data_IF_198347013954
#
_entry.id   IF_198347013954
#
_cell.length_a   1.000
_cell.length_b   1.000
_cell.length_c   1.000
_cell.angle_alpha   90.00
_cell.angle_beta   90.00
_cell.angle_gamma   90.00
#
_symmetry.space_group_name_H-M   'P 1'
#
loop_
_entity.id
_entity.type
_entity.pdbx_description
1 polymer ?
#
# COMPACT_ATOMS: atom_id res chain seq x y z
N UNK A 1 -2.82 44.12 42.18
CA UNK A 1 -4.03 43.30 42.94
C UNK A 1 -3.78 41.90 41.88
N UNK A 2 -3.73 40.52 42.48
CA UNK A 2 -3.58 38.98 41.89
C UNK A 2 -4.24 39.34 40.48
N UNK A 3 -4.19 38.80 39.25
CA UNK A 3 -4.75 38.66 38.02
C UNK A 3 -5.89 37.19 38.39
N UNK A 4 -7.19 37.32 38.58
CA UNK A 4 -8.35 36.77 38.61
C UNK A 4 -8.35 36.14 37.00
N UNK A 5 -8.32 34.66 37.51
CA UNK A 5 -8.13 33.97 36.16
C UNK A 5 -9.16 32.59 35.94
N UNK A 6 -10.50 32.85 37.38
CA UNK A 6 -11.55 32.49 37.13
C UNK A 6 -12.21 32.74 38.00
N UNK A 7 -14.07 32.57 37.86
CA UNK A 7 -14.82 33.26 38.73
C UNK A 7 -16.27 32.31 38.30
N UNK A 8 -17.09 31.83 39.43
CA UNK A 8 -17.95 30.74 39.12
C UNK A 8 -19.31 31.64 39.73
N UNK A 9 -20.25 31.94 38.79
CA UNK A 9 -21.37 32.90 39.01
C UNK A 9 -22.32 31.73 39.13
N UNK A 10 -23.51 32.14 40.26
CA UNK A 10 -24.60 31.19 40.00
C UNK A 10 -26.19 32.39 39.47
N UNK A 11 -26.36 32.04 38.55
CA UNK A 11 -27.30 32.84 37.40
C UNK A 11 -29.03 31.61 37.55
N UNK A 12 -29.69 32.36 37.21
CA UNK A 12 -31.25 31.54 37.40
C UNK A 12 -31.22 30.00 37.63
N UNK A 13 -30.50 29.65 39.15
CA UNK A 13 -30.12 28.44 39.67
C UNK A 13 -29.23 27.22 38.84
N UNK A 14 -28.23 27.94 37.74
CA UNK A 14 -27.55 27.30 37.22
C UNK A 14 -25.88 27.76 37.55
N UNK A 15 -25.05 27.11 37.90
CA UNK A 15 -23.37 27.72 38.24
C UNK A 15 -23.11 27.75 37.06
N UNK A 16 -22.12 28.69 36.23
CA UNK A 16 -21.44 29.26 35.71
C UNK A 16 -20.47 29.73 35.77
N UNK A 17 -19.04 28.87 35.24
CA UNK A 17 -17.75 29.80 35.58
C UNK A 17 -16.96 29.97 34.07
N UNK A 18 -17.16 31.31 34.53
CA UNK A 18 -16.40 32.37 33.63
C UNK A 18 -14.15 32.28 33.61
N UNK A 19 -13.90 31.40 32.81
CA UNK A 19 -12.78 31.51 33.23
C UNK A 19 -11.88 31.89 31.50
N UNK A 20 -10.79 32.78 31.74
CA UNK A 20 -10.00 33.50 31.11
C UNK A 20 -9.36 32.46 30.09
N UNK A 21 -10.21 32.82 28.89
CA UNK A 21 -9.16 31.93 27.34
C UNK A 21 -10.49 31.24 27.26
N UNK A 22 -11.61 30.38 27.79
CA UNK A 22 -12.80 29.78 27.97
C UNK A 22 -13.88 30.53 27.68
N UNK A 23 -14.92 29.98 26.58
CA UNK A 23 -16.17 29.51 26.91
C UNK A 23 -17.11 29.79 28.26
N UNK A 24 -17.29 30.35 28.38
CA UNK A 24 -18.49 29.92 29.61
C UNK A 24 -19.23 28.94 29.84
N UNK A 25 -18.77 28.02 31.03
CA UNK A 25 -19.24 26.75 31.38
C UNK A 25 -20.39 26.58 32.20
N UNK A 26 -21.23 25.61 31.78
CA UNK A 26 -22.26 25.43 32.61
C UNK A 26 -21.72 23.73 33.83
N UNK A 27 -21.80 24.98 34.95
CA UNK A 27 -21.63 23.49 36.28
C UNK A 27 -22.22 23.35 37.29
N UNK A 28 -22.12 21.65 37.51
CA UNK A 28 -23.61 21.60 38.68
C UNK A 28 -22.65 21.76 39.97
N UNK A 29 -23.47 21.54 40.99
CA UNK A 29 -23.20 21.38 42.63
C UNK A 29 -22.05 20.88 42.85
N UNK A 30 -21.57 19.77 42.11
CA UNK A 30 -20.17 19.43 41.93
C UNK A 30 -19.05 19.73 41.49
N UNK A 31 -19.35 21.22 40.61
CA UNK A 31 -18.38 21.42 39.87
C UNK A 31 -17.95 21.23 38.90
N UNK A 32 -18.92 19.85 38.47
CA UNK A 32 -18.36 19.35 37.15
C UNK A 32 -18.78 20.07 35.99
N UNK A 33 -18.41 20.37 34.95
CA UNK A 33 -19.27 20.98 34.07
C UNK A 33 -20.30 19.83 32.67
N UNK A 34 -21.07 20.22 32.65
CA UNK A 34 -22.16 19.96 32.14
C UNK A 34 -22.72 20.57 30.58
N UNK A 35 -22.49 21.63 30.33
CA UNK A 35 -22.77 22.08 29.36
C UNK A 35 -21.76 23.50 29.22
N UNK A 36 -21.81 24.10 28.08
CA UNK A 36 -21.81 26.00 27.45
C UNK A 36 -22.75 26.30 28.37
N UNK A 37 -22.81 27.55 28.95
CA UNK A 37 -23.74 28.23 29.05
C UNK A 37 -24.53 29.22 27.86
N UNK A 38 -25.59 29.13 27.57
CA UNK A 38 -26.57 29.07 26.46
C UNK A 38 -26.58 30.82 26.23
N UNK A 39 -26.10 31.45 27.61
CA UNK A 39 -26.28 33.41 27.45
C UNK A 39 -24.95 33.59 27.11
N UNK A 40 -23.75 33.15 27.11
CA UNK A 40 -22.64 33.86 26.88
C UNK A 40 -21.40 32.75 26.12
N UNK A 41 -21.47 33.24 24.85
CA UNK A 41 -21.67 32.21 23.67
C UNK A 41 -19.57 32.36 23.37
N UNK A 42 -19.27 33.77 23.99
CA UNK A 42 -18.14 34.63 23.82
C UNK A 42 -16.98 33.84 24.27
N UNK A 43 -15.70 33.92 24.36
CA UNK A 43 -14.63 33.36 25.05
C UNK A 43 -14.35 35.10 26.33
N UNK A 44 -14.46 34.23 27.30
CA UNK A 44 -13.68 35.30 28.66
C UNK A 44 -11.96 35.60 28.19
N UNK A 45 -12.01 37.21 28.16
CA UNK A 45 -10.44 37.46 27.74
C UNK A 45 -9.91 38.17 28.66
N UNK A 46 -10.74 38.69 29.78
CA UNK A 46 -10.07 38.84 30.90
C UNK A 46 -11.47 39.38 32.18
N UNK A 47 -11.03 39.21 33.56
CA UNK A 47 -11.55 39.09 34.92
C UNK A 47 -10.97 40.06 35.55
N UNK A 48 -11.74 41.17 36.34
CA UNK A 48 -10.96 42.38 36.73
C UNK A 48 -12.35 42.38 37.99
N UNK A 49 -11.73 42.46 39.09
CA UNK A 49 -11.99 42.79 40.15
C UNK A 49 -12.65 44.31 40.43
N UNK A 50 -13.73 44.42 40.45
CA UNK A 50 -14.55 46.21 41.12
C UNK A 50 -14.48 46.43 41.97
N UNK A 51 -15.07 47.53 42.46
CA UNK A 51 -15.61 48.07 44.01
C UNK A 51 -17.39 47.53 44.33
N UNK A 52 -18.01 47.06 43.25
CA UNK A 52 -19.18 46.09 43.41
C UNK A 52 -19.44 44.63 43.31
N UNK A 53 -18.03 44.01 42.61
CA UNK A 53 -17.94 42.51 42.00
C UNK A 53 -16.45 42.72 41.23
N UNK A 54 -17.32 41.93 40.22
CA UNK A 54 -16.71 41.35 38.72
C UNK A 54 -16.94 41.83 37.69
N UNK A 55 -16.23 42.36 36.75
CA UNK A 55 -16.44 42.39 35.14
C UNK A 55 -15.63 41.12 34.53
N UNK A 56 -16.71 40.89 33.00
CA UNK A 56 -15.77 39.67 32.68
C UNK A 56 -15.71 40.32 31.38
N UNK A 57 -14.50 40.37 30.78
CA UNK A 57 -14.80 40.60 29.23
C UNK A 57 -14.86 39.66 28.39
N UNK A 58 -15.33 39.86 26.96
CA UNK A 58 -15.62 38.95 26.12
C UNK A 58 -14.68 39.33 24.69
N UNK A 59 -14.73 38.17 24.03
CA UNK A 59 -13.76 38.57 22.86
C UNK A 59 -14.30 39.14 22.00
N UNK A 60 -15.95 39.68 22.03
CA UNK A 60 -16.67 40.49 20.87
C UNK A 60 -16.26 41.87 21.45
N UNK A 61 -15.67 42.00 22.32
CA UNK A 61 -15.35 43.21 22.82
C UNK A 61 -16.79 43.67 24.45
N UNK A 62 -17.62 42.39 24.37
CA UNK A 62 -18.81 43.07 25.49
C UNK A 62 -18.32 42.60 26.81
N UNK A 63 -18.98 43.48 27.55
CA UNK A 63 -18.16 42.87 29.30
C UNK A 63 -19.86 42.74 29.90
N UNK A 64 -19.73 42.03 30.75
CA UNK A 64 -20.74 41.82 31.53
C UNK A 64 -20.72 42.18 32.99
N UNK A 65 -20.94 42.50 33.91
CA UNK A 65 -20.83 42.90 35.14
C UNK A 65 -21.50 41.92 35.80
N UNK A 66 -20.54 41.16 37.36
CA UNK A 66 -21.53 40.49 38.30
C UNK A 66 -21.18 40.95 39.47
N UNK A 67 -22.13 41.01 40.91
CA UNK A 67 -22.03 41.38 42.03
C UNK A 67 -21.35 40.19 42.88
N UNK A 68 -20.95 40.61 43.58
CA UNK A 68 -20.39 39.75 44.52
C UNK A 68 -21.18 38.74 45.24
N UNK A 69 -22.58 39.30 45.73
CA UNK A 69 -23.45 38.06 45.59
C UNK A 69 -23.64 36.59 45.30
N UNK A 70 -23.83 37.01 43.25
CA UNK A 70 -23.52 36.00 42.70
C UNK A 70 -22.50 34.99 42.68
N UNK A 71 -21.62 35.94 42.78
CA UNK A 71 -19.93 34.90 42.82
C UNK A 71 -19.90 33.95 44.12
N UNK A 72 -19.81 32.65 43.77
CA UNK A 72 -19.29 31.68 44.71
C UNK A 72 -17.97 31.84 44.95
N UNK A 73 -17.46 31.00 44.18
CA UNK A 73 -16.03 30.96 44.67
C UNK A 73 -15.01 31.99 43.12
N UNK A 74 -13.84 33.09 43.98
CA UNK A 74 -13.10 33.73 43.11
C UNK A 74 -11.66 32.78 42.97
N UNK A 75 -11.25 32.41 41.62
CA UNK A 75 -9.70 32.48 41.67
C UNK A 75 -8.68 33.20 41.20
N UNK A 76 -7.86 33.75 42.25
CA UNK A 76 -7.15 34.88 42.03
C UNK A 76 -5.52 34.44 41.61
N UNK A 77 -5.23 33.07 41.34
CA UNK A 77 -4.56 32.89 41.13
C UNK A 77 -4.13 31.09 40.79
N UNK A 78 -3.80 30.86 39.83
CA UNK A 78 -3.21 29.45 38.87
C UNK A 78 -3.41 28.33 40.43
N UNK A 79 -3.39 28.10 41.54
CA UNK A 79 -2.97 26.84 42.74
C UNK A 79 -4.46 27.06 42.96
N UNK A 80 -5.36 28.45 43.02
CA UNK A 80 -6.50 27.87 43.66
C UNK A 80 -7.80 27.53 42.42
N UNK A 81 -7.18 27.33 41.01
CA UNK A 81 -7.84 26.80 40.38
C UNK A 81 -7.50 25.26 39.99
N UNK A 82 -6.65 24.50 40.37
CA UNK A 82 -6.16 23.23 40.54
C UNK A 82 -6.74 22.65 41.66
N UNK A 83 -7.61 23.31 42.76
CA UNK A 83 -8.62 23.30 43.41
C UNK A 83 -10.00 22.71 42.90
N UNK A 84 -10.32 23.75 42.14
CA UNK A 84 -10.83 23.28 41.16
C UNK A 84 -10.71 22.90 39.91
N UNK A 85 -10.52 21.17 40.43
CA UNK A 85 -10.46 19.98 39.54
C UNK A 85 -12.33 19.72 39.50
N UNK A 86 -13.02 19.83 38.22
CA UNK A 86 -14.09 19.35 37.85
C UNK A 86 -13.45 17.78 37.82
N UNK A 87 -13.83 16.98 38.44
CA UNK A 87 -14.08 15.48 38.44
C UNK A 87 -14.76 14.93 36.97
N UNK A 88 -14.84 15.29 35.61
CA UNK A 88 -14.79 14.94 34.67
C UNK A 88 -13.82 14.12 33.85
N UNK A 89 -13.84 13.08 34.29
CA UNK A 89 -13.53 12.39 33.09
C UNK A 89 -14.33 12.73 31.88
N UNK A 90 -13.15 13.41 31.01
CA UNK A 90 -13.80 14.31 30.00
C UNK A 90 -13.69 13.74 28.40
N UNK A 91 -14.84 12.63 29.31
CA UNK A 91 -15.28 11.52 27.73
C UNK A 91 -16.62 12.19 27.04
N UNK A 92 -16.56 13.87 27.32
CA UNK A 92 -17.64 14.46 26.53
C UNK A 92 -16.63 15.51 26.11
N UNK A 93 -15.74 15.66 25.56
CA UNK A 93 -14.51 16.87 25.47
C UNK A 93 -13.65 16.70 24.20
N UNK A 94 -13.89 16.92 23.04
CA UNK A 94 -12.65 17.10 21.79
C UNK A 94 -11.70 18.48 22.02
N UNK A 95 -10.46 18.57 21.76
CA UNK A 95 -9.53 19.00 21.19
C UNK A 95 -8.93 19.11 19.73
N UNK A 96 -9.00 20.02 19.52
CA UNK A 96 -8.38 20.61 18.17
C UNK A 96 -7.06 20.75 18.29
N UNK A 97 -5.95 20.21 18.42
CA UNK A 97 -4.66 20.43 18.72
C UNK A 97 -4.41 20.75 17.10
N UNK A 98 -2.90 21.76 16.59
CA UNK A 98 -1.86 22.20 16.10
C UNK A 98 -0.46 21.46 15.91
N UNK A 99 -0.25 20.35 14.95
CA UNK A 99 1.00 19.43 14.98
C UNK A 99 1.10 19.54 13.53
N UNK A 100 2.86 20.16 13.87
CA UNK A 100 3.55 19.84 12.67
C UNK A 100 2.60 20.37 11.58
N UNK A 101 1.86 21.61 11.34
CA UNK A 101 1.06 22.06 10.50
C UNK A 101 0.15 21.48 9.86
N UNK A 102 -0.68 20.25 10.54
CA UNK A 102 -1.80 19.44 10.50
C UNK A 102 -2.71 19.67 11.78
N UNK A 103 -3.71 19.79 11.69
CA UNK A 103 -4.83 19.74 12.87
C UNK A 103 -5.33 18.50 13.06
N UNK A 104 -5.38 18.18 14.46
CA UNK A 104 -5.65 16.92 14.96
C UNK A 104 -6.82 16.93 15.88
N UNK A 105 -7.66 16.09 16.24
CA UNK A 105 -9.00 16.17 16.76
C UNK A 105 -8.28 14.45 17.97
N UNK A 106 -8.60 14.94 18.98
CA UNK A 106 -8.82 14.36 19.89
C UNK A 106 -9.70 14.38 21.33
N UNK A 107 -10.10 12.61 20.82
CA UNK A 107 -11.37 12.32 21.68
C UNK A 107 -11.19 11.58 22.46
N UNK A 108 -11.85 11.46 23.72
CA UNK A 108 -11.75 10.61 25.04
C UNK A 108 -12.51 9.28 24.19
N UNK A 109 -12.14 8.18 24.44
CA UNK A 109 -12.69 6.81 23.32
C UNK A 109 -12.55 6.81 21.91
N UNK A 110 -11.64 7.47 21.49
CA UNK A 110 -10.94 7.18 20.02
C UNK A 110 -9.49 6.99 19.74
N UNK A 111 -9.00 6.83 18.85
CA UNK A 111 -7.53 7.48 18.67
C UNK A 111 -7.51 8.49 18.28
N UNK A 112 -6.25 9.44 18.34
CA UNK A 112 -6.35 10.48 17.65
C UNK A 112 -6.36 10.68 16.09
N UNK A 113 -7.16 11.17 16.26
CA UNK A 113 -7.77 11.95 14.25
C UNK A 113 -6.86 13.04 13.96
N UNK A 114 -6.58 13.38 12.42
CA UNK A 114 -6.42 14.27 11.81
C UNK A 114 -7.59 15.18 10.98
N UNK A 115 -7.64 16.56 10.79
CA UNK A 115 -8.84 17.15 9.96
C UNK A 115 -8.33 17.34 8.97
N UNK A 116 -8.73 16.57 7.84
CA UNK A 116 -8.40 17.34 6.52
C UNK A 116 -9.63 17.81 5.85
N UNK A 117 -9.69 18.57 5.10
CA UNK A 117 -11.04 19.46 4.46
C UNK A 117 -12.34 19.07 5.32
N UNK A 118 -12.70 19.01 6.80
CA UNK A 118 -13.71 18.67 7.41
C UNK A 118 -13.88 17.39 7.65
N UNK A 119 -12.69 16.85 7.35
CA UNK A 119 -13.20 15.12 7.57
C UNK A 119 -12.22 14.89 8.40
N UNK A 120 -12.43 13.42 9.22
CA UNK A 120 -11.29 12.97 10.01
C UNK A 120 -10.95 11.40 9.25
N UNK A 121 -9.52 11.81 9.55
CA UNK A 121 -8.61 10.18 9.63
C UNK A 121 -7.99 10.11 10.88
N UNK A 122 -7.18 8.69 10.73
CA UNK A 122 -6.58 8.18 11.94
C UNK A 122 -4.95 9.13 11.78
N UNK A 123 -4.63 9.60 12.72
CA UNK A 123 -3.28 10.82 13.07
C UNK A 123 -1.97 9.94 12.41
N UNK A 124 -1.30 10.19 11.61
CA UNK A 124 -0.05 9.41 11.35
C UNK A 124 0.67 10.10 12.62
N UNK A 125 0.62 11.02 13.00
CA UNK A 125 1.94 11.77 13.91
C UNK A 125 1.46 11.23 15.37
N UNK A 126 0.34 10.49 15.69
CA UNK A 126 0.29 9.87 17.10
C UNK A 126 -0.02 8.13 16.45
N UNK A 127 0.53 7.55 15.64
CA UNK A 127 0.04 5.71 15.10
C UNK A 127 0.31 5.29 16.24
N UNK A 128 1.15 5.86 17.14
CA UNK A 128 1.77 5.09 18.29
C UNK A 128 0.72 5.20 19.74
N UNK A 129 -0.02 6.07 19.77
CA UNK A 129 -1.44 6.44 20.37
C UNK A 129 -2.51 6.00 19.81
N UNK A 130 -2.84 4.46 21.19
CA UNK A 130 -4.19 3.94 20.56
C UNK A 130 -5.01 4.71 20.61
N UNK A 131 -6.06 3.49 21.10
CA UNK A 131 -7.32 4.33 21.75
C UNK A 131 -6.72 5.27 22.94
N UNK A 132 -7.26 6.70 22.96
CA UNK A 132 -7.49 7.48 24.05
C UNK A 132 -8.36 6.75 25.34
N UNK A 133 -7.73 6.54 26.64
CA UNK A 133 -8.56 6.63 27.82
C UNK A 133 -9.00 7.43 28.43
N UNK A 134 -8.34 8.74 28.34
CA UNK A 134 -8.92 9.89 29.30
C UNK A 134 -7.58 10.93 28.56
N UNK A 135 -8.67 12.35 28.72
CA UNK A 135 -7.54 13.33 28.05
C UNK A 135 -7.93 14.33 29.69
N UNK A 136 -6.60 14.47 29.99
CA UNK A 136 -6.89 15.65 31.45
C UNK A 136 -6.05 16.66 30.83
N UNK A 137 -6.72 17.93 31.26
CA UNK A 137 -6.23 19.35 30.74
C UNK A 137 -5.58 19.66 32.24
N UNK A 138 -3.96 19.67 32.25
CA UNK A 138 -3.57 20.62 33.25
C UNK A 138 -2.74 21.90 32.55
N UNK A 139 -2.89 22.75 33.41
CA UNK A 139 -2.26 24.38 33.03
C UNK A 139 -1.93 24.88 32.25
N UNK A 140 -1.39 24.40 31.62
CA UNK A 140 -0.23 24.58 30.23
C UNK A 140 0.28 23.13 29.05
N UNK A 141 -0.92 21.94 29.40
CA UNK A 141 -0.59 21.07 28.81
C UNK A 141 -1.93 20.29 29.24
N UNK A 142 -2.29 19.65 27.76
CA UNK A 142 -2.94 18.45 27.67
C UNK A 142 -2.47 17.00 27.42
N UNK A 143 -2.85 16.22 28.61
CA UNK A 143 -2.32 15.34 29.10
C UNK A 143 -3.16 14.35 28.61
N UNK A 144 -2.52 13.27 27.48
CA UNK A 144 -3.74 11.97 27.11
C UNK A 144 -3.18 10.93 27.63
N UNK A 145 -4.06 9.99 28.12
CA UNK A 145 -3.56 8.81 28.38
C UNK A 145 -3.95 7.86 28.00
N UNK A 146 -3.55 6.53 27.11
CA UNK A 146 -3.42 5.21 26.70
C UNK A 146 -3.16 4.25 27.31
N UNK A 147 -3.88 3.20 27.15
CA UNK A 147 -3.57 1.74 27.46
C UNK A 147 -3.19 1.50 28.91
N UNK A 148 -3.73 2.22 29.49
CA UNK A 148 -3.83 2.36 30.87
C UNK A 148 -2.43 2.89 31.46
N UNK A 149 -1.66 3.23 31.07
CA UNK A 149 0.07 3.48 31.79
C UNK A 149 0.85 4.47 30.49
N UNK A 150 0.57 4.86 29.33
CA UNK A 150 1.33 5.55 28.68
C UNK A 150 0.63 7.09 28.87
N UNK A 151 1.11 8.25 29.24
CA UNK A 151 0.60 9.74 28.74
C UNK A 151 1.74 10.44 27.59
N UNK A 152 0.72 10.82 26.71
CA UNK A 152 1.50 11.90 26.06
C UNK A 152 0.94 12.73 26.17
N UNK A 153 2.02 14.08 26.20
CA UNK A 153 1.51 15.20 26.51
C UNK A 153 1.64 16.26 25.25
N UNK A 154 0.64 17.45 25.37
CA UNK A 154 0.61 18.28 24.50
C UNK A 154 0.40 20.01 25.02
N UNK A 155 1.39 20.79 24.32
CA UNK A 155 1.46 21.71 25.32
C UNK A 155 0.09 22.98 24.60
N UNK A 156 -0.69 23.20 25.65
CA UNK A 156 -2.02 24.23 25.29
C UNK A 156 -1.95 25.07 24.42
N UNK A 157 -0.57 26.01 23.91
CA UNK A 157 -0.57 26.37 22.89
C UNK A 157 -0.87 25.99 21.45
N UNK A 158 -0.44 24.75 21.72
CA UNK A 158 -0.67 23.80 20.37
C UNK A 158 -2.31 23.81 20.35
N UNK A 159 -3.03 24.18 21.15
CA UNK A 159 -4.65 23.80 20.93
C UNK A 159 -5.77 25.24 20.58
N UNK A 160 -5.80 24.74 19.11
CA UNK A 160 -6.81 25.46 18.75
C UNK A 160 -7.94 25.41 18.85
N UNK A 161 -9.31 24.69 18.77
CA UNK A 161 -10.51 24.85 19.46
C UNK A 161 -10.66 23.46 20.31
N UNK A 162 -11.99 23.81 20.81
CA UNK A 162 -12.07 22.80 22.04
C UNK A 162 -13.46 23.06 21.67
N UNK A 163 -14.48 21.40 21.77
CA UNK A 163 -15.79 21.01 21.40
C UNK A 163 -16.54 20.35 22.32
N UNK A 164 -17.57 20.48 22.68
CA UNK A 164 -18.37 19.45 23.32
C UNK A 164 -18.93 17.88 22.24
N UNK A 165 -18.91 16.70 23.15
CA UNK A 165 -19.47 15.69 22.09
C UNK A 165 -20.43 16.04 21.63
N UNK A 166 -21.66 16.95 21.58
CA UNK A 166 -22.73 17.76 20.85
C UNK A 166 -22.47 18.21 19.59
N UNK A 167 -21.11 19.11 19.95
CA UNK A 167 -20.87 19.78 18.57
C UNK A 167 -19.72 19.43 17.81
N UNK A 168 -18.86 18.30 18.24
CA UNK A 168 -18.50 17.30 17.70
C UNK A 168 -19.30 16.07 16.76
N UNK A 169 -20.03 15.31 17.37
CA UNK A 169 -21.23 15.15 16.81
C UNK A 169 -22.29 15.98 15.40
N UNK A 170 -22.65 16.98 15.56
CA UNK A 170 -22.85 17.48 14.57
C UNK A 170 -21.93 18.31 13.34
N UNK A 171 -20.74 18.22 13.84
CA UNK A 171 -19.59 19.08 13.02
C UNK A 171 -19.41 17.27 12.09
N UNK A 172 -18.95 16.14 13.13
CA UNK A 172 -18.72 15.01 12.45
C UNK A 172 -19.61 14.26 12.62
N UNK A 173 -20.54 13.89 11.53
CA UNK A 173 -21.82 13.36 12.15
C UNK A 173 -21.51 11.63 12.23
N UNK A 174 -20.38 11.38 11.19
CA UNK A 174 -19.51 10.29 10.68
C UNK A 174 -19.21 9.23 12.34
N UNK A 175 -19.29 10.14 13.19
CA UNK A 175 -18.70 9.85 14.82
C UNK A 175 -19.58 9.16 15.48
N UNK A 176 -20.80 8.87 15.08
CA UNK A 176 -22.37 8.07 15.59
C UNK A 176 -21.76 6.70 15.80
N UNK A 177 -22.19 6.00 17.33
CA UNK A 177 -21.58 5.36 17.80
C UNK A 177 -22.15 3.77 16.70
N UNK A 178 -22.59 3.21 15.82
CA UNK A 178 -22.80 2.34 14.63
C UNK A 178 -21.61 2.46 13.81
N UNK A 179 -21.30 3.20 13.64
CA UNK A 179 -20.05 4.34 12.74
C UNK A 179 -18.40 3.98 13.60
N UNK A 180 -18.19 3.92 14.84
CA UNK A 180 -17.46 4.15 15.36
C UNK A 180 -16.41 2.41 15.55
N UNK A 181 -17.60 1.03 15.24
CA UNK A 181 -16.96 -0.10 14.53
C UNK A 181 -16.87 -0.51 13.23
N UNK A 182 -17.16 0.41 12.74
CA UNK A 182 -16.68 0.72 11.27
C UNK A 182 -14.97 1.36 11.14
N UNK A 183 -15.28 2.81 12.32
CA UNK A 183 -13.85 3.34 12.11
C UNK A 183 -12.64 2.69 12.60
N UNK A 184 -13.15 1.47 13.46
CA UNK A 184 -12.13 0.64 14.18
C UNK A 184 -11.79 -0.21 12.73
N UNK A 185 -12.67 -0.33 11.84
CA UNK A 185 -12.16 -1.30 10.89
C UNK A 185 -11.92 -0.31 9.24
N UNK A 186 -11.69 0.55 9.00
CA UNK A 186 -11.72 2.23 8.68
C UNK A 186 -9.34 2.24 8.59
N UNK A 187 -9.55 2.04 9.84
CA UNK A 187 -7.59 1.94 10.11
C UNK A 187 -7.00 1.09 9.93
N UNK A 188 -7.27 -0.09 9.51
CA UNK A 188 -6.55 -1.06 8.89
C UNK A 188 -6.19 -0.60 7.71
N UNK A 189 -5.18 -0.74 6.69
CA UNK A 189 -5.41 -0.21 5.56
C UNK A 189 -6.03 -1.52 4.39
N UNK A 190 -6.52 -1.21 4.00
CA UNK A 190 -7.73 -1.65 2.56
C UNK A 190 -6.38 -2.24 2.14
N UNK A 191 -7.22 -3.82 2.21
CA UNK A 191 -6.22 -5.21 1.84
C UNK A 191 -4.67 -4.77 2.66
N UNK A 192 -4.97 -4.90 3.77
CA UNK A 192 -3.53 -4.97 4.78
C UNK A 192 -3.54 -5.95 5.57
N UNK A 193 -4.50 -7.11 5.84
CA UNK A 193 -4.35 -7.93 6.57
C UNK A 193 -4.15 -9.16 5.61
N UNK A 194 -2.42 -9.15 4.70
CA UNK A 194 -2.75 -10.05 3.53
C UNK A 194 -1.25 -10.90 4.45
N UNK A 195 -1.92 -12.29 4.20
CA UNK A 195 -0.69 -13.19 4.43
C UNK A 195 -0.34 -13.96 3.09
N UNK A 196 1.46 -13.70 2.94
CA UNK A 196 1.81 -14.52 1.69
C UNK A 196 2.22 -16.35 1.86
N UNK A 197 1.74 -16.42 1.47
CA UNK A 197 1.51 -18.34 1.22
C UNK A 197 2.45 -18.75 -0.01
N UNK A 198 3.47 -19.82 0.70
CA UNK A 198 4.12 -20.56 -0.34
C UNK A 198 4.03 -22.08 -0.96
N UNK A 199 2.51 -22.53 -0.21
CA UNK A 199 2.04 -23.57 -0.90
C UNK A 199 0.61 -22.91 -2.06
N UNK A 200 1.26 -23.91 -3.69
CA UNK A 200 -0.44 -23.62 -3.89
C UNK A 200 -1.87 -23.93 -3.42
N UNK A 201 -2.89 -22.60 -3.82
CA UNK A 201 -4.01 -23.13 -2.34
C UNK A 201 -5.16 -23.80 -3.47
N UNK A 202 -5.90 -24.74 -3.31
CA UNK A 202 -6.62 -26.07 -3.89
C UNK A 202 -7.69 -24.65 -4.53
N UNK A 203 -8.13 -23.84 -4.09
CA UNK A 203 -9.19 -22.70 -4.51
C UNK A 203 -8.86 -21.31 -4.18
N UNK A 204 -8.40 -20.75 -5.45
CA UNK A 204 -7.79 -19.49 -5.36
C UNK A 204 -8.22 -18.56 -6.53
N UNK A 205 -7.96 -17.21 -6.83
CA UNK A 205 -8.56 -16.41 -7.80
C UNK A 205 -7.00 -15.86 -8.66
N UNK A 206 -6.66 -16.50 -9.94
CA UNK A 206 -5.61 -16.01 -10.22
C UNK A 206 -5.99 -14.42 -11.06
N UNK A 207 -5.07 -13.00 -10.45
CA UNK A 207 -5.30 -11.79 -10.84
C UNK A 207 -4.12 -11.32 -11.42
N UNK A 208 -4.75 -10.06 -12.64
CA UNK A 208 -3.76 -9.50 -12.81
C UNK A 208 -4.27 -7.66 -13.39
N UNK A 209 -3.57 -6.91 -13.29
CA UNK A 209 -3.85 -5.52 -13.69
C UNK A 209 -3.05 -4.61 -14.52
N UNK A 210 -3.67 -4.19 -15.38
CA UNK A 210 -2.32 -3.66 -16.08
C UNK A 210 -3.06 -1.81 -16.27
N UNK A 211 -1.76 -1.53 -16.43
CA UNK A 211 -1.58 0.07 -16.00
C UNK A 211 -1.84 0.85 -17.05
N UNK A 212 -1.77 2.46 -16.89
CA UNK A 212 -2.06 3.72 -18.35
C UNK A 212 -1.13 4.98 -17.36
N UNK A 213 -0.33 5.27 -17.90
CA UNK A 213 -0.19 6.80 -17.66
C UNK A 213 -1.06 7.71 -17.15
N UNK A 214 -1.31 8.56 -16.36
CA UNK A 214 -2.03 9.83 -16.24
C UNK A 214 -1.24 10.73 -16.93
N UNK A 215 -2.38 12.20 -17.40
CA UNK A 215 -1.75 13.31 -17.44
C UNK A 215 -1.87 14.23 -16.39
N UNK A 216 -2.59 13.83 -15.06
CA UNK A 216 -2.34 14.43 -13.93
C UNK A 216 -2.16 12.97 -12.52
N UNK A 217 -1.80 13.18 -11.79
CA UNK A 217 -2.19 12.63 -10.55
C UNK A 217 -3.22 12.30 -9.95
N UNK A 218 -3.34 11.43 -9.38
CA UNK A 218 -4.24 11.06 -8.75
C UNK A 218 -4.39 11.43 -7.23
N UNK A 219 -5.78 11.24 -6.17
CA UNK A 219 -5.16 11.82 -4.89
C UNK A 219 -4.50 11.10 -3.98
N UNK A 220 -4.07 9.88 -4.50
CA UNK A 220 -2.89 8.98 -3.71
C UNK A 220 -1.24 9.17 -3.86
N UNK A 221 -1.24 10.28 -5.42
CA UNK A 221 -0.16 10.34 -5.49
C UNK A 221 0.44 10.37 -7.14
N UNK A 222 0.10 9.07 -7.24
CA UNK A 222 0.22 8.07 -8.76
C UNK A 222 0.01 9.01 -9.73
N UNK A 223 1.49 8.66 -10.50
CA UNK A 223 1.13 8.84 -12.29
C UNK A 223 0.42 8.03 -13.14
N UNK A 224 0.48 7.03 -12.54
CA UNK A 224 -0.22 5.67 -13.16
C UNK A 224 -1.63 5.14 -12.59
N UNK A 225 -2.92 4.65 -13.08
CA UNK A 225 -3.68 4.24 -12.79
C UNK A 225 -3.94 2.96 -13.02
N UNK A 226 -5.03 2.04 -12.62
CA UNK A 226 -5.54 0.59 -13.58
C UNK A 226 -6.15 0.95 -14.99
N UNK A 227 -6.20 0.82 -15.83
CA UNK A 227 -6.55 0.37 -16.94
C UNK A 227 -7.68 -0.42 -17.43
N UNK A 228 -7.01 -1.97 -16.87
CA UNK A 228 -7.69 -3.31 -16.90
C UNK A 228 -7.45 -4.18 -15.56
N UNK A 229 -8.60 -4.40 -15.21
CA UNK A 229 -8.44 -5.27 -13.93
C UNK A 229 -9.32 -6.95 -14.36
N UNK A 230 -8.54 -8.14 -14.27
CA UNK A 230 -9.05 -9.06 -14.51
C UNK A 230 -8.96 -10.21 -13.69
N UNK A 231 -10.03 -11.25 -13.64
CA UNK A 231 -9.69 -12.24 -12.34
C UNK A 231 -10.41 -13.50 -12.63
N UNK A 232 -9.68 -14.76 -12.76
CA UNK A 232 -10.22 -15.93 -12.75
C UNK A 232 -10.39 -16.41 -11.33
N UNK A 233 -11.42 -17.34 -10.98
CA UNK A 233 -11.58 -18.50 -9.74
C UNK A 233 -10.98 -20.03 -10.86
N UNK A 234 -9.98 -20.24 -9.90
CA UNK A 234 -9.95 -21.92 -9.87
C UNK A 234 -9.93 -22.99 -8.95
N UNK A 235 -9.84 -23.87 -8.77
CA UNK A 235 -10.28 -25.16 -8.12
C UNK A 235 -9.68 -26.38 -8.50
N UNK A 236 -8.14 -26.90 -7.89
CA UNK A 236 -7.54 -28.12 -8.23
C UNK A 236 -6.98 -27.73 -9.55
N UNK A 237 -6.70 -26.31 -10.09
CA UNK A 237 -6.43 -26.07 -11.63
C UNK A 237 -7.49 -25.86 -12.50
N UNK A 238 -8.89 -26.32 -12.14
CA UNK A 238 -9.86 -26.62 -12.74
C UNK A 238 -10.69 -24.75 -13.30
N UNK A 239 -10.83 -24.17 -14.33
CA UNK A 239 -11.72 -23.09 -14.22
C UNK A 239 -12.89 -23.08 -13.30
N UNK A 240 -12.94 -22.16 -12.68
CA UNK A 240 -14.40 -21.74 -11.62
C UNK A 240 -15.14 -20.86 -12.17
N UNK A 241 -16.58 -20.53 -11.40
CA UNK A 241 -17.28 -19.76 -12.31
C UNK A 241 -16.77 -18.52 -12.18
N UNK A 242 -16.03 -17.99 -11.55
CA UNK A 242 -16.07 -16.72 -11.36
C UNK A 242 -15.10 -15.93 -12.30
N UNK A 243 -15.41 -15.17 -13.11
CA UNK A 243 -15.04 -14.49 -14.12
C UNK A 243 -15.18 -12.93 -14.19
N UNK A 244 -13.90 -12.46 -14.31
CA UNK A 244 -13.98 -10.98 -14.07
C UNK A 244 -13.01 -10.07 -14.78
N UNK A 245 -13.53 -9.43 -16.00
CA UNK A 245 -12.94 -8.78 -16.72
C UNK A 245 -13.19 -7.54 -16.86
N UNK A 246 -12.68 -6.31 -16.17
CA UNK A 246 -13.39 -4.78 -16.89
C UNK A 246 -12.38 -3.92 -16.59
N UNK A 247 -12.36 -3.38 -17.76
CA UNK A 247 -11.72 -1.71 -18.31
C UNK A 247 -12.06 -0.57 -17.30
N UNK A 248 -11.05 0.10 -17.11
CA UNK A 248 -11.71 1.14 -16.00
C UNK A 248 -11.12 2.39 -16.78
N UNK A 249 -12.47 3.91 -16.60
CA UNK A 249 -12.45 4.85 -17.50
C UNK A 249 -11.78 5.86 -16.07
N UNK A 250 -10.68 6.97 -16.90
CA UNK A 250 -10.33 7.76 -16.00
C UNK A 250 -10.39 8.82 -16.79
N UNK A 251 -11.09 9.80 -16.76
CA UNK A 251 -10.82 11.01 -17.77
C UNK A 251 -9.48 11.83 -17.96
N UNK A 252 -8.36 11.17 -16.95
CA UNK A 252 -6.75 12.18 -17.34
C UNK A 252 -6.04 10.88 -17.92
N UNK A 253 -6.78 9.53 -18.57
CA UNK A 253 -6.20 9.19 -19.33
C UNK A 253 -5.57 9.61 -20.85
N UNK A 254 -4.89 9.20 -21.21
CA UNK A 254 -4.38 9.47 -22.80
C UNK A 254 -5.39 9.20 -23.62
N UNK A 255 -5.84 10.00 -24.43
CA UNK A 255 -6.85 9.25 -25.88
C UNK A 255 -6.90 7.96 -26.10
N UNK A 256 -5.29 7.64 -25.96
CA UNK A 256 -4.88 6.54 -26.91
C UNK A 256 -5.20 5.14 -25.78
N UNK A 257 -5.08 5.53 -24.91
CA UNK A 257 -5.67 4.58 -23.61
C UNK A 257 -7.44 4.66 -23.58
N UNK A 258 -7.69 5.70 -23.80
CA UNK A 258 -9.32 5.30 -23.65
C UNK A 258 -9.56 5.18 -25.44
N UNK A 259 -9.10 4.98 -26.35
CA UNK A 259 -9.59 4.74 -27.47
C UNK A 259 -8.88 2.72 -27.70
N UNK A 260 -8.11 2.59 -26.86
CA UNK A 260 -7.73 0.90 -26.76
C UNK A 260 -9.34 0.58 -26.10
N UNK A 261 -9.43 1.16 -24.57
CA UNK A 261 -10.33 0.38 -24.02
C UNK A 261 -11.66 0.29 -24.49
N UNK A 262 -12.35 1.62 -25.32
CA UNK A 262 -13.17 1.39 -25.85
C UNK A 262 -13.29 0.37 -27.01
N UNK A 263 -12.21 0.04 -28.18
CA UNK A 263 -11.81 -0.83 -29.20
C UNK A 263 -12.03 -2.42 -28.55
N UNK A 264 -11.26 -2.71 -27.18
CA UNK A 264 -11.44 -3.77 -26.78
C UNK A 264 -12.91 -3.63 -26.02
N UNK A 265 -13.61 -3.35 -25.55
CA UNK A 265 -14.90 -3.58 -24.94
C UNK A 265 -16.14 -3.30 -25.98
N UNK A 266 -15.94 -2.65 -27.16
CA UNK A 266 -17.13 -2.84 -28.23
C UNK A 266 -17.84 -1.84 -27.79
N UNK A 267 -17.58 -0.65 -26.86
CA UNK A 267 -18.66 -0.15 -26.61
C UNK A 267 -18.73 1.39 -27.10
N UNK A 268 -19.64 2.15 -26.78
CA UNK A 268 -20.22 3.66 -26.98
C UNK A 268 -19.42 4.03 -25.71
N UNK A 269 -18.74 5.68 -26.30
CA UNK A 269 -17.86 6.48 -25.19
C UNK A 269 -18.90 6.39 -24.07
N UNK A 270 -20.06 6.93 -24.28
CA UNK A 270 -20.84 7.10 -23.12
C UNK A 270 -21.21 5.98 -22.32
N UNK A 271 -21.21 4.68 -22.71
CA UNK A 271 -21.26 3.33 -22.18
C UNK A 271 -19.76 2.98 -21.30
N UNK A 272 -18.65 3.12 -22.04
CA UNK A 272 -17.59 3.17 -21.45
C UNK A 272 -17.51 3.97 -20.64
N UNK A 273 -17.89 5.33 -20.27
CA UNK A 273 -17.57 6.28 -18.92
C UNK A 273 -18.49 5.58 -17.69
N UNK A 274 -19.58 5.39 -18.35
CA UNK A 274 -20.31 4.86 -17.28
C UNK A 274 -19.95 3.74 -16.23
N UNK A 275 -19.88 2.65 -17.02
CA UNK A 275 -19.55 0.83 -17.06
C UNK A 275 -18.20 1.07 -16.24
N UNK A 276 -17.40 1.75 -17.30
CA UNK A 276 -16.06 1.45 -16.61
C UNK A 276 -15.65 2.67 -15.45
N UNK A 277 -16.72 3.02 -14.92
CA UNK A 277 -15.97 4.52 -13.81
C UNK A 277 -15.10 3.58 -12.79
N UNK A 278 -14.23 4.32 -12.36
CA UNK A 278 -13.36 3.74 -11.57
C UNK A 278 -13.82 3.05 -10.24
N UNK A 279 -14.69 3.98 -9.73
CA UNK A 279 -15.75 3.40 -8.48
C UNK A 279 -16.58 2.00 -8.88
N UNK A 280 -17.34 2.16 -10.10
CA UNK A 280 -18.40 1.08 -10.28
C UNK A 280 -17.30 -0.35 -10.58
N UNK A 281 -16.12 -0.09 -11.04
CA UNK A 281 -15.18 -1.39 -11.59
C UNK A 281 -15.00 -1.85 -10.11
N UNK A 282 -14.66 -0.55 -9.06
CA UNK A 282 -13.70 -1.20 -7.98
C UNK A 282 -14.95 -2.18 -6.98
N UNK A 283 -15.80 -1.29 -6.74
CA UNK A 283 -17.52 -1.74 -6.15
C UNK A 283 -17.44 -3.25 -6.45
N UNK A 284 -17.71 -3.77 -7.85
CA UNK A 284 -18.09 -4.75 -8.41
C UNK A 284 -16.60 -5.54 -8.34
N UNK A 285 -15.43 -5.35 -8.57
CA UNK A 285 -14.21 -6.23 -7.94
C UNK A 285 -14.65 -6.83 -6.49
N UNK A 286 -14.78 -6.14 -5.45
CA UNK A 286 -15.11 -6.22 -4.52
C UNK A 286 -16.03 -6.94 -3.53
N UNK A 287 -17.26 -7.18 -4.48
CA UNK A 287 -18.50 -8.07 -4.03
C UNK A 287 -18.15 -9.48 -4.95
N UNK A 288 -17.51 -9.03 -6.46
CA UNK A 288 -17.54 -10.02 -7.35
C UNK A 288 -16.24 -11.13 -6.70
N UNK A 289 -15.15 -10.43 -7.25
CA UNK A 289 -14.21 -11.14 -5.97
C UNK A 289 -13.65 -11.49 -4.94
N UNK A 290 -13.09 -10.00 -4.43
CA UNK A 290 -12.67 -10.04 -2.66
C UNK A 290 -13.91 -10.36 -2.26
N UNK A 291 -15.23 -10.37 -2.18
CA UNK A 291 -15.97 -11.16 -1.17
C UNK A 291 -16.16 -12.58 -1.11
N UNK A 292 -15.66 -13.61 -1.95
CA UNK A 292 -15.53 -14.25 -2.26
C UNK A 292 -14.27 -15.20 -1.09
N UNK A 293 -13.43 -14.18 -0.76
CA UNK A 293 -12.71 -14.95 0.45
C UNK A 293 -11.66 -15.69 0.02
N UNK A 294 -11.11 -15.93 -1.41
CA UNK A 294 -10.30 -16.93 -2.00
C UNK A 294 -8.82 -16.05 -1.57
N UNK A 295 -8.04 -17.56 -1.72
CA UNK A 295 -6.90 -16.65 -1.85
C UNK A 295 -6.16 -16.14 -3.37
N UNK A 296 -5.65 -14.91 -2.91
CA UNK A 296 -5.24 -14.24 -4.51
C UNK A 296 -4.04 -14.66 -4.91
N UNK A 297 -3.68 -15.20 -6.42
CA UNK A 297 -2.59 -15.21 -6.97
C UNK A 297 -2.32 -14.77 -7.82
N UNK A 298 -0.87 -14.20 -7.84
CA UNK A 298 -0.72 -12.70 -8.90
C UNK A 298 0.49 -13.63 -9.71
N UNK A 299 1.21 -12.76 -10.90
CA UNK A 299 2.50 -12.95 -11.01
C UNK A 299 3.97 -12.45 -10.03
N UNK A 300 3.43 -11.55 -10.29
CA UNK A 300 4.30 -10.03 -9.43
C UNK A 300 3.26 -9.48 -8.36
N UNK A 301 2.72 -9.87 -7.50
CA UNK A 301 1.50 -8.94 -6.83
C UNK A 301 1.86 -7.41 -6.52
N UNK A 302 3.16 -6.97 -6.59
CA UNK A 302 3.58 -5.73 -5.80
C UNK A 302 3.30 -4.74 -6.53
N UNK A 303 3.15 -4.61 -8.12
CA UNK A 303 2.39 -3.96 -8.81
C UNK A 303 1.05 -3.66 -8.45
N UNK A 304 0.47 -4.89 -8.68
CA UNK A 304 -0.97 -5.03 -8.75
C UNK A 304 -1.92 -4.50 -7.37
N UNK A 305 -1.10 -4.92 -5.86
CA UNK A 305 -1.51 -4.43 -4.89
C UNK A 305 -1.45 -3.04 -4.67
N UNK A 306 -0.01 -2.25 -5.17
CA UNK A 306 0.27 -1.14 -5.17
C UNK A 306 -0.97 -0.32 -5.68
N UNK A 307 -1.19 -0.35 -6.95
CA UNK A 307 -2.70 0.14 -7.45
C UNK A 307 -3.48 0.00 -6.76
N UNK A 308 -4.13 -0.86 -6.33
CA UNK A 308 -5.08 -1.44 -6.18
C UNK A 308 -5.44 -0.96 -4.99
N UNK A 309 -4.71 -0.75 -3.69
CA UNK A 309 -4.67 0.00 -2.56
C UNK A 309 -4.71 1.11 -2.92
N UNK A 310 -4.20 1.99 -3.93
CA UNK A 310 -4.58 3.17 -4.51
C UNK A 310 -5.72 3.75 -4.55
N UNK A 311 -6.19 2.76 -5.21
CA UNK A 311 -7.40 3.22 -6.23
C UNK A 311 -8.68 2.70 -5.27
N UNK A 312 -8.77 1.88 -4.27
CA UNK A 312 -9.26 1.91 -2.62
C UNK A 312 -9.57 2.97 -2.43
N UNK A 313 -8.05 3.81 -1.85
CA UNK A 313 -7.62 4.68 -1.01
C UNK A 313 -8.71 5.73 -1.46
N UNK A 314 -8.43 5.95 -2.59
CA UNK A 314 -9.35 7.36 -3.83
C UNK A 314 -10.92 7.28 -3.29
N UNK A 315 -11.32 5.53 -3.39
CA UNK A 315 -12.80 5.78 -3.11
C UNK A 315 -13.17 4.92 -2.04
N UNK A 316 -12.52 5.00 -1.13
CA UNK A 316 -13.04 4.73 -0.20
C UNK A 316 -14.29 5.13 1.12
N UNK A 317 -14.40 6.82 0.55
CA UNK A 317 -15.53 7.11 1.50
C UNK A 317 -16.44 7.00 0.89
N UNK A 318 -16.53 6.76 -0.33
CA UNK A 318 -17.88 6.40 -1.32
C UNK A 318 -18.22 4.70 -1.16
N UNK A 319 -17.64 4.15 -0.54
CA UNK A 319 -17.73 2.48 -0.03
C UNK A 319 -18.57 2.48 1.26
N UNK A 320 -19.32 1.06 1.04
CA UNK A 320 -20.49 0.43 1.92
C UNK A 320 -19.76 0.32 3.35
N UNK A 321 -20.42 0.07 3.86
CA UNK A 321 -20.27 -0.74 5.37
C UNK A 321 -19.87 -1.71 5.28
N UNK A 322 -20.28 -2.61 4.50
CA UNK A 322 -19.66 -4.25 3.82
C UNK A 322 -19.00 -4.29 2.57
N UNK A 323 -18.57 -3.10 1.84
CA UNK A 323 -17.46 -3.10 1.05
C UNK A 323 -16.12 -2.56 2.11
N UNK A 324 -16.15 -2.26 3.09
CA UNK A 324 -15.01 -2.07 3.70
C UNK A 324 -14.67 -3.23 4.72
N UNK A 325 -16.05 -3.82 5.25
CA UNK A 325 -15.71 -4.72 6.16
C UNK A 325 -14.87 -6.50 5.07
N UNK A 326 -15.51 -6.41 4.15
CA UNK A 326 -14.64 -7.43 2.71
C UNK A 326 -12.98 -6.91 3.00
N UNK A 327 -13.14 -5.13 2.82
CA UNK A 327 -11.21 -4.88 2.40
C UNK A 327 -10.78 -5.40 3.25
N UNK A 328 -11.27 -5.38 4.90
CA UNK A 328 -10.42 -5.70 5.67
C UNK A 328 -10.22 -6.98 6.65
N UNK A 329 -11.16 -7.86 5.73
CA UNK A 329 -10.70 -9.07 6.07
C UNK A 329 -9.42 -9.89 5.61
N UNK A 330 -8.85 -10.93 6.28
CA UNK A 330 -7.33 -12.05 5.73
C UNK A 330 -7.64 -12.26 4.51
N UNK A 331 -6.28 -11.84 3.70
CA UNK A 331 -6.46 -12.49 2.36
C UNK A 331 -5.18 -13.20 1.85
N UNK A 332 -5.26 -14.56 1.99
CA UNK A 332 -4.29 -15.35 1.67
C UNK A 332 -3.20 -14.92 0.16
N UNK A 333 -2.15 -14.37 0.20
CA UNK A 333 -1.66 -14.17 -1.77
C UNK A 333 -0.62 -15.15 -1.93
N UNK A 334 -0.73 -15.54 -2.73
CA UNK A 334 0.48 -16.21 -3.30
C UNK A 334 0.88 -15.74 -4.61
N UNK A 335 2.24 -15.67 -4.56
CA UNK A 335 3.35 -14.84 -5.54
C UNK A 335 3.84 -15.92 -6.09
N UNK A 336 3.86 -16.03 -7.94
CA UNK A 336 4.22 -17.03 -8.74
C UNK A 336 5.72 -16.59 -8.83
N UNK A 337 6.22 -15.34 -9.31
CA UNK A 337 7.40 -14.51 -9.17
C UNK A 337 7.98 -14.99 -8.02
N UNK A 338 7.55 -14.47 -6.40
CA UNK A 338 8.53 -15.21 -5.50
C UNK A 338 9.02 -16.25 -5.52
N UNK A 339 7.79 -17.26 -5.90
CA UNK A 339 8.00 -19.01 -5.78
C UNK A 339 9.51 -19.39 -7.22
N UNK A 340 8.90 -18.65 -7.95
CA UNK A 340 10.05 -19.19 -9.17
C UNK A 340 11.61 -18.62 -8.42
N UNK A 341 12.18 -17.10 -8.66
CA UNK A 341 12.98 -16.93 -7.36
C UNK A 341 13.40 -17.13 -6.45
N UNK A 342 12.83 -17.86 -5.39
CA UNK A 342 13.17 -18.86 -4.47
C UNK A 342 13.57 -19.94 -5.15
N UNK A 343 12.61 -21.03 -5.88
CA UNK A 343 13.31 -22.37 -6.44
C UNK A 343 14.37 -21.64 -7.26
N UNK A 344 14.78 -20.66 -7.99
CA UNK A 344 16.44 -20.26 -8.52
C UNK A 344 17.69 -20.45 -7.52
N UNK A 345 17.13 -19.52 -6.87
CA UNK A 345 18.35 -19.67 -5.43
C UNK A 345 18.62 -20.67 -4.82
N UNK A 346 17.26 -21.95 -4.91
CA UNK A 346 17.71 -23.03 -4.21
C UNK A 346 18.51 -24.11 -5.26
N UNK A 347 18.61 -23.88 -6.68
CA UNK A 347 19.15 -24.67 -7.91
C UNK A 347 20.81 -23.67 -7.83
N UNK A 348 21.06 -22.67 -6.84
CA UNK A 348 22.21 -21.95 -6.76
C UNK A 348 22.19 -20.99 -8.06
N UNK A 349 21.49 -20.35 -8.81
CA UNK A 349 20.75 -19.59 -9.64
C UNK A 349 20.79 -18.02 -8.99
N UNK A 350 21.97 -17.18 -9.18
CA UNK A 350 21.76 -15.71 -8.79
C UNK A 350 21.44 -14.79 -10.05
N UNK A 351 20.12 -14.84 -10.39
CA UNK A 351 19.88 -13.96 -11.43
C UNK A 351 19.72 -12.36 -10.38
N UNK A 352 20.18 -11.28 -10.87
CA UNK A 352 20.06 -10.09 -10.60
C UNK A 352 18.81 -9.55 -10.68
N UNK A 353 17.83 -10.09 -11.72
CA UNK A 353 16.66 -9.72 -11.73
C UNK A 353 14.94 -10.57 -12.15
N UNK A 354 14.04 -10.65 -11.34
CA UNK A 354 13.33 -11.85 -11.93
C UNK A 354 13.15 -11.59 -13.20
N UNK A 355 12.64 -13.03 -13.68
CA UNK A 355 12.41 -13.21 -14.61
C UNK A 355 10.78 -12.77 -14.84
N UNK A 356 10.54 -12.04 -16.13
CA UNK A 356 9.02 -11.65 -16.64
C UNK A 356 8.12 -12.84 -17.04
N UNK A 357 7.18 -12.81 -16.80
CA UNK A 357 5.91 -13.94 -17.05
C UNK A 357 6.04 -14.20 -18.12
N UNK A 358 5.89 -13.78 -19.40
CA UNK A 358 7.04 -13.86 -20.86
C UNK A 358 7.93 -14.34 -20.92
N UNK A 359 8.74 -14.61 -20.07
CA UNK A 359 9.92 -15.29 -19.96
C UNK A 359 9.77 -16.85 -19.48
N UNK A 360 9.17 -16.63 -18.40
CA UNK A 360 9.17 -17.91 -18.22
C UNK A 360 8.14 -18.85 -18.72
N UNK A 361 6.74 -18.14 -19.04
CA UNK A 361 5.62 -19.13 -19.84
C UNK A 361 6.58 -19.44 -21.24
N UNK A 362 7.11 -18.60 -21.82
CA UNK A 362 7.68 -19.80 -22.97
C UNK A 362 8.60 -20.80 -22.67
N UNK A 363 9.49 -20.97 -21.39
CA UNK A 363 10.08 -22.23 -21.33
C UNK A 363 9.06 -23.33 -20.90
N UNK A 364 7.79 -22.92 -20.76
CA UNK A 364 6.75 -23.89 -20.43
C UNK A 364 6.08 -24.24 -21.69
N UNK A 365 6.54 -23.55 -22.95
CA UNK A 365 5.78 -23.38 -24.09
C UNK A 365 4.30 -22.80 -24.39
N UNK A 366 4.29 -22.16 -23.39
CA UNK A 366 3.13 -21.21 -23.37
C UNK A 366 3.34 -19.41 -24.09
N UNK A 367 2.70 -19.42 -24.93
CA UNK A 367 2.37 -18.18 -25.73
C UNK A 367 1.06 -16.87 -25.93
N UNK A 368 1.23 -16.31 -25.04
CA UNK A 368 0.35 -14.97 -25.65
C UNK A 368 0.45 -14.37 -26.00
N UNK A 369 -0.02 -14.42 -27.38
CA UNK A 369 -0.72 -13.19 -28.03
C UNK A 369 -0.75 -12.14 -27.87
N UNK A 370 -1.64 -11.33 -26.89
CA UNK A 370 -1.85 -10.25 -26.00
C UNK A 370 -1.98 -10.15 -25.17
N UNK A 371 0.15 -9.73 -25.05
CA UNK A 371 0.58 -9.22 -24.38
C UNK A 371 0.35 -7.96 -23.75
N UNK A 372 -0.08 -7.24 -22.51
CA UNK A 372 -0.40 -6.45 -21.65
C UNK A 372 -1.80 -6.42 -21.61
N UNK A 373 -2.48 -7.74 -22.10
CA UNK A 373 -4.15 -7.55 -21.30
C UNK A 373 -4.19 -8.51 -20.59
N UNK A 374 -4.70 -7.86 -19.11
CA UNK A 374 -4.60 -8.62 -17.85
C UNK A 374 -5.63 -9.78 -17.87
N UNK A 375 -6.47 -10.31 -18.98
CA UNK A 375 -7.43 -11.48 -19.44
C UNK A 375 -6.37 -12.29 -19.65
N UNK A 376 -5.41 -11.82 -20.71
CA UNK A 376 -5.01 -13.01 -21.41
C UNK A 376 -3.55 -13.24 -20.33
N UNK A 377 -3.05 -12.12 -19.58
CA UNK A 377 -1.99 -12.67 -18.55
C UNK A 377 -2.37 -13.10 -17.02
N UNK A 378 -3.65 -13.21 -17.33
CA UNK A 378 -4.37 -13.98 -16.15
C UNK A 378 -4.24 -15.64 -16.25
N UNK A 379 -4.71 -15.76 -17.45
CA UNK A 379 -4.99 -17.31 -18.55
C UNK A 379 -3.21 -17.49 -18.63
N UNK A 380 -2.45 -16.98 -18.47
CA UNK A 380 -0.97 -17.28 -18.48
C UNK A 380 -0.36 -17.40 -17.50
N UNK A 381 -0.96 -16.74 -16.31
CA UNK A 381 -0.60 -16.95 -15.38
C UNK A 381 -0.71 -18.14 -14.91
N UNK A 382 -2.28 -18.57 -14.78
CA UNK A 382 -2.69 -19.74 -14.71
C UNK A 382 -1.84 -20.92 -15.01
N UNK A 383 -1.53 -21.07 -16.54
CA UNK A 383 -1.02 -22.16 -17.27
C UNK A 383 0.44 -22.35 -16.58
N UNK A 384 1.01 -21.46 -16.24
CA UNK A 384 2.48 -20.65 -16.11
C UNK A 384 2.87 -21.45 -14.33
N UNK A 385 1.47 -21.47 -13.40
CA UNK A 385 0.91 -21.86 -12.13
C UNK A 385 1.21 -23.85 -12.27
N UNK A 386 0.60 -23.98 -13.17
CA UNK A 386 0.41 -25.41 -13.22
C UNK A 386 1.59 -26.10 -13.79
N UNK A 387 2.10 -25.55 -14.71
CA UNK A 387 3.54 -26.04 -15.31
C UNK A 387 5.03 -26.10 -14.38
N UNK A 388 4.97 -24.79 -13.67
CA UNK A 388 6.05 -24.58 -12.65
C UNK A 388 5.38 -25.34 -11.04
N UNK A 389 4.22 -25.62 -10.75
CA UNK A 389 4.12 -27.15 -9.66
C UNK A 389 4.44 -28.18 -9.67
N UNK A 390 4.47 -28.50 -11.47
CA UNK A 390 4.97 -29.81 -11.77
C UNK A 390 6.72 -29.88 -11.54
N UNK A 391 7.35 -29.26 -12.55
CA UNK A 391 8.53 -28.73 -12.87
C UNK A 391 9.31 -28.46 -11.66
N UNK A 392 8.73 -27.56 -10.72
CA UNK A 392 9.70 -27.36 -9.40
C UNK A 392 9.97 -28.67 -8.69
N UNK A 393 9.00 -29.57 -8.70
CA UNK A 393 9.03 -30.91 -8.15
C UNK A 393 10.07 -32.27 -8.77
N UNK A 394 10.42 -32.04 -9.64
CA UNK A 394 11.46 -32.47 -10.28
C UNK A 394 12.76 -32.58 -10.18
N UNK A 395 13.59 -33.92 -10.13
CA UNK A 395 15.23 -33.41 -9.80
C UNK A 395 15.89 -33.22 -10.86
N UNK A 396 16.87 -32.31 -9.80
CA UNK A 396 17.94 -31.40 -10.58
C UNK A 396 18.86 -31.95 -10.99
N UNK A 397 18.85 -31.79 -12.51
CA UNK A 397 19.58 -32.27 -13.46
C UNK A 397 20.79 -31.74 -13.89
N UNK A 398 21.97 -31.80 -12.62
CA UNK A 398 23.39 -31.00 -12.84
C UNK A 398 23.90 -31.40 -14.43
N UNK A 399 24.21 -30.54 -15.27
CA UNK A 399 25.51 -30.83 -16.67
C UNK A 399 26.61 -30.74 -15.75
N UNK A 400 27.39 -32.33 -15.52
CA UNK A 400 28.73 -32.34 -15.69
C UNK A 400 29.70 -31.86 -16.21
N UNK A 401 30.76 -31.47 -16.75
CA UNK A 401 31.39 -30.58 -17.14
C UNK A 401 31.68 -31.83 -18.49
N UNK A 402 31.36 -32.06 -20.14
CA UNK A 402 32.01 -32.39 -20.64
C UNK A 402 33.41 -32.96 -21.05
N UNK A 403 33.58 -33.99 -20.35
CA UNK A 403 35.06 -34.71 -20.92
C UNK A 403 35.46 -34.57 -22.11
N UNK A 404 36.32 -34.33 -23.10
CA UNK A 404 36.99 -34.70 -24.00
C UNK A 404 36.88 -36.25 -24.19
N UNK A 405 36.58 -36.45 -25.61
CA UNK A 405 36.53 -37.87 -25.46
C UNK A 405 38.09 -38.24 -25.59
N UNK A 406 38.37 -39.00 -24.91
CA UNK A 406 40.04 -39.62 -25.08
C UNK A 406 39.45 -40.17 -26.31
N UNK A 407 39.89 -39.68 -27.15
CA UNK A 407 40.38 -39.96 -28.63
C UNK A 407 41.78 -40.54 -27.77
N UNK A 408 41.80 -42.19 -27.35
CA UNK A 408 43.37 -42.46 -27.60
C UNK A 408 43.96 -42.15 -28.71
N UNK A 409 45.18 -41.63 -28.47
CA UNK A 409 45.75 -40.72 -29.36
C UNK A 409 45.95 -41.72 -30.38
N UNK A 410 45.73 -42.13 -31.52
CA UNK A 410 46.24 -43.51 -32.10
C UNK A 410 47.30 -43.49 -31.94
N UNK A 411 47.88 -44.36 -30.81
CA UNK A 411 49.23 -44.85 -30.65
C UNK A 411 49.86 -45.68 -31.92
N UNK A 412 49.86 -45.56 -33.10
CA UNK A 412 50.75 -45.65 -34.55
C UNK A 412 50.71 -44.61 -35.06
N UNK A 413 52.29 -43.81 -34.09
CA UNK A 413 53.39 -43.17 -35.69
C UNK A 413 53.42 -44.30 -35.79
N UNK A 414 52.53 -45.59 -37.31
CA UNK A 414 53.73 -45.83 -37.90
C UNK A 414 54.49 -45.33 -38.88
N UNK A 415 55.50 -45.14 -38.66
CA UNK A 415 56.59 -44.48 -39.77
C UNK A 415 56.16 -44.81 -40.93
N UNK A 416 55.25 -44.49 -41.86
CA UNK A 416 54.95 -44.42 -42.84
C UNK A 416 56.11 -44.35 -43.84
N UNK A 417 57.07 -45.44 -43.72
CA UNK A 417 58.38 -45.56 -44.69
C UNK A 417 57.78 -45.49 -46.27
N UNK A 418 57.85 -44.00 -46.58
CA UNK A 418 57.51 -43.90 -48.05
C UNK A 418 58.42 -44.39 -48.75
N UNK A 419 58.05 -45.06 -49.99
CA UNK A 419 59.30 -45.85 -51.16
C UNK A 419 59.07 -44.33 -51.95
N UNK A 420 60.14 -43.69 -51.31
CA UNK A 420 61.31 -42.44 -52.01
C UNK A 420 61.33 -42.89 -53.71
N UNK A 421 61.82 -43.99 -54.03
CA UNK A 421 62.03 -44.53 -55.51
C UNK A 421 60.55 -44.44 -56.07
N UNK A 422 59.58 -45.14 -55.86
CA UNK A 422 58.10 -45.20 -56.25
C UNK A 422 57.55 -43.44 -56.71
N UNK A 423 57.53 -43.04 -54.61
CA UNK A 423 57.62 -41.17 -55.33
C UNK A 423 58.20 -40.42 -56.03
N UNK A 424 59.40 -41.04 -56.75
CA UNK A 424 60.24 -39.97 -57.08
C UNK A 424 59.66 -40.67 -58.79
N UNK A 425 59.49 -42.00 -59.07
CA UNK A 425 58.80 -42.42 -60.16
C UNK A 425 57.95 -41.33 -60.53
N UNK A 426 56.34 -41.86 -59.80
CA UNK A 426 55.46 -40.95 -60.13
C UNK A 426 55.42 -39.77 -60.49
N UNK A 427 56.32 -39.19 -59.76
CA UNK A 427 56.62 -37.85 -60.34
C UNK A 427 57.07 -37.46 -61.43
N UNK A 428 58.31 -37.53 -61.93
CA UNK A 428 58.91 -37.91 -63.34
C UNK A 428 57.91 -38.29 -64.38
N UNK A 429 56.83 -39.26 -63.85
CA UNK A 429 55.86 -39.75 -65.17
C UNK A 429 54.61 -38.54 -65.25
N UNK A 430 54.87 -37.19 -64.14
CA UNK A 430 54.12 -36.07 -64.49
C UNK A 430 53.16 -35.81 -63.13
N UNK A 431 52.77 -36.90 -62.44
CA UNK A 431 51.82 -36.72 -61.55
C UNK A 431 52.04 -35.63 -60.45
N UNK A 432 51.15 -34.97 -59.84
CA UNK A 432 51.01 -33.75 -58.73
C UNK A 432 51.48 -34.68 -57.28
N UNK A 433 51.96 -33.76 -56.55
CA UNK A 433 51.71 -33.94 -54.79
C UNK A 433 50.79 -34.27 -54.12
N UNK A 434 49.66 -33.50 -54.61
CA UNK A 434 48.60 -34.52 -54.32
C UNK A 434 47.90 -35.96 -54.72
N UNK A 435 48.09 -35.90 -55.83
CA UNK A 435 47.41 -37.01 -56.89
C UNK A 435 48.82 -38.52 -56.62
N UNK A 436 49.92 -38.22 -56.35
CA UNK A 436 50.50 -38.93 -55.59
C UNK A 436 49.95 -39.11 -53.72
N UNK A 437 50.22 -38.29 -53.19
CA UNK A 437 49.70 -38.61 -51.78
C UNK A 437 48.49 -39.53 -51.96
N UNK A 438 48.10 -39.52 -52.70
CA UNK A 438 46.03 -39.99 -53.18
C UNK A 438 46.51 -41.58 -53.15
N UNK A 439 47.61 -41.48 -54.44
CA UNK A 439 47.84 -43.36 -54.56
C UNK A 439 48.78 -44.26 -53.95
N UNK A 440 49.16 -43.54 -52.92
CA UNK A 440 50.12 -44.18 -51.70
C UNK A 440 49.62 -44.01 -50.28
N UNK A 441 48.51 -43.47 -50.72
CA UNK A 441 48.03 -43.21 -49.03
C UNK A 441 48.78 -42.45 -48.15
N UNK A 442 49.30 -41.17 -48.60
CA UNK A 442 49.92 -40.42 -47.98
C UNK A 442 49.64 -38.64 -47.59
N UNK A 443 50.73 -38.05 -47.37
CA UNK A 443 50.02 -36.43 -47.11
C UNK A 443 51.22 -35.74 -48.05
N UNK A 444 49.98 -35.21 -48.75
CA UNK A 444 50.32 -34.28 -49.87
C UNK A 444 51.65 -33.39 -49.27
N UNK A 445 51.93 -32.92 -48.87
CA UNK A 445 52.88 -31.91 -47.58
C UNK A 445 54.08 -33.07 -47.48
N UNK A 446 53.98 -33.58 -47.16
CA UNK A 446 55.13 -34.85 -46.48
C UNK A 446 55.29 -35.21 -48.37
N UNK A 447 54.67 -35.40 -48.88
CA UNK A 447 55.57 -36.00 -50.32
C UNK A 447 55.94 -34.54 -51.18
N UNK A 448 55.65 -33.08 -50.90
CA UNK A 448 55.80 -32.41 -51.42
C UNK A 448 58.08 -32.17 -50.75
N UNK A 449 57.37 -32.13 -49.68
CA UNK A 449 59.08 -32.36 -48.95
C UNK A 449 59.52 -33.34 -49.34
N UNK A 450 59.57 -34.32 -49.89
CA UNK A 450 60.50 -35.58 -50.54
C UNK A 450 60.66 -35.24 -51.57
N UNK A 451 59.77 -34.89 -52.83
CA UNK A 451 59.96 -34.48 -53.90
C UNK A 451 61.15 -33.41 -54.04
N UNK A 452 61.00 -32.54 -53.05
CA UNK A 452 62.10 -31.39 -53.24
C UNK A 452 63.40 -31.94 -52.79
N UNK A 453 63.29 -32.85 -51.73
CA UNK A 453 64.77 -33.27 -51.01
C UNK A 453 65.28 -34.04 -52.38
N UNK A 454 64.40 -35.02 -53.41
CA UNK A 454 64.89 -35.90 -54.30
C UNK A 454 65.39 -34.74 -55.43
N UNK A 455 64.85 -33.90 -56.02
CA UNK A 455 65.39 -32.84 -56.66
C UNK A 455 66.72 -32.42 -56.03
N UNK A 456 66.97 -32.31 -55.15
CA UNK A 456 68.14 -31.51 -54.49
C UNK A 456 69.26 -32.36 -54.42
N UNK A 457 69.30 -34.22 -54.82
CA UNK A 457 70.17 -35.00 -55.01
C UNK A 457 70.06 -35.81 -56.12
N UNK A 458 69.29 -35.33 -57.55
CA UNK A 458 68.55 -35.89 -58.56
C UNK A 458 69.82 -34.82 -59.92
#
# INVERSE_FOLDING_TARGET
MGLIQAIEVVLANERQLFRVGWRVLQVNAKAAIIDFATGYDNHVTAIAKTHVGYMVNFSDGSAQPFTQALVVQAYDHEAKLDQFQPQAQFQDVAFEVQMANVRQLLIAGYPPMQVIGGQLFKSEFFEQVGQIDEIEMQMNMLTIRHDGHQSLQIAAKKIKQRYLSAEVKARYPQLDDDKIKLFHQLGAGLLANINYIDAVPQNYVVLDCEFAQRQANDQAGLTTGIKQLAAMSYCNHEQGTLFFNQYIFDSRYTDATLLAGLKATNQTYTDFQVQGASLVVIKKFIHEVLAKSQCLVFYDCSNDLKHLRAALKTHHLQLTAYEIEVLNRHFDVFDLEAQIVAWEKAQGLSNVQAPSLHTVSILFGIYNHHRHNALWDVATIQQTLVKFSVFSKRAVCSVTRPQPLVVNPATSKRKRRYDYAQIWRLYQEGSTAAEIASMIDGNAGSIRHIVHKLKAHA
#
